data_IF_237663059494
#
_entry.id   IF_237663059494
#
_cell.length_a   1.000
_cell.length_b   1.000
_cell.length_c   1.000
_cell.angle_alpha   90.00
_cell.angle_beta   90.00
_cell.angle_gamma   90.00
#
_symmetry.space_group_name_H-M   'P 1'
#
loop_
_entity.id
_entity.type
_entity.pdbx_description
1 polymer ?
#
# COMPACT_ATOMS: atom_id res chain seq x y z
N UNK A 1 -9.46 13.78 -9.88
CA UNK A 1 -8.84 12.54 -9.76
C UNK A 1 -9.50 11.72 -8.60
N UNK A 2 -9.68 10.54 -8.79
CA UNK A 2 -10.31 9.25 -7.73
C UNK A 2 -9.04 8.36 -7.34
N UNK A 3 -8.74 8.81 -6.10
CA UNK A 3 -7.74 8.00 -5.51
C UNK A 3 -8.13 7.01 -4.67
N UNK A 4 -7.42 5.86 -4.98
CA UNK A 4 -7.81 4.84 -3.96
C UNK A 4 -6.90 4.57 -3.21
N UNK A 5 -7.23 4.58 -1.92
CA UNK A 5 -6.28 4.39 -1.02
C UNK A 5 -6.50 3.07 -0.03
N UNK A 6 -5.37 1.90 -0.26
CA UNK A 6 -5.83 0.95 0.95
C UNK A 6 -4.66 0.53 1.78
N UNK A 7 -5.25 0.36 2.92
CA UNK A 7 -4.89 0.24 4.35
C UNK A 7 -5.27 -1.09 5.10
N UNK A 8 -4.05 -1.19 6.10
CA UNK A 8 -5.23 -2.43 6.87
C UNK A 8 -5.66 -2.13 7.96
N UNK A 9 -7.10 -2.48 8.20
CA UNK A 9 -7.45 -1.97 9.69
C UNK A 9 -8.65 -0.55 9.73
N UNK A 10 -8.55 0.56 10.00
CA UNK A 10 -9.34 1.58 10.15
C UNK A 10 -8.12 2.95 10.28
N UNK A 11 -8.67 3.71 9.23
CA UNK A 11 -8.09 5.30 9.29
C UNK A 11 -8.31 5.65 10.58
N UNK A 12 -9.63 5.57 11.15
CA UNK A 12 -9.37 6.63 12.71
C UNK A 12 -8.61 6.01 13.38
N UNK A 13 -8.00 4.39 13.32
CA UNK A 13 -6.93 4.23 14.67
C UNK A 13 -6.32 4.97 15.35
N UNK A 14 -6.27 5.64 16.70
CA UNK A 14 -5.53 6.14 17.87
C UNK A 14 -4.40 5.58 17.80
N UNK A 15 -3.75 4.99 17.56
CA UNK A 15 -2.62 4.21 17.45
C UNK A 15 -1.78 4.32 16.19
N UNK A 16 -0.12 4.88 16.63
CA UNK A 16 0.58 5.84 15.78
C UNK A 16 0.82 4.79 14.39
N UNK A 17 0.30 4.13 14.26
CA UNK A 17 0.63 3.41 12.80
C UNK A 17 -0.14 4.35 11.10
N UNK A 18 -1.13 4.46 11.68
CA UNK A 18 -1.95 5.83 10.09
C UNK A 18 -2.35 6.71 10.42
N UNK A 19 -1.24 7.43 11.39
CA UNK A 19 -1.00 9.21 11.37
C UNK A 19 -0.28 9.60 9.79
N UNK A 20 0.60 8.86 8.99
CA UNK A 20 0.80 9.16 7.75
C UNK A 20 -0.42 8.93 6.74
N UNK A 21 -1.32 7.86 6.45
CA UNK A 21 -2.11 7.66 6.09
C UNK A 21 -3.13 8.86 6.02
N UNK A 22 -3.57 9.17 7.16
CA UNK A 22 -4.51 10.10 7.50
C UNK A 22 -4.08 11.69 7.40
N UNK A 23 -2.42 11.75 7.00
CA UNK A 23 -2.01 13.08 6.35
C UNK A 23 -1.94 12.88 4.78
N UNK A 24 -1.67 12.33 4.36
CA UNK A 24 -1.85 11.64 3.10
C UNK A 24 -3.41 11.98 2.16
N UNK A 25 -4.14 11.64 3.11
CA UNK A 25 -5.80 11.33 3.08
C UNK A 25 -5.71 12.81 2.95
N UNK A 26 -5.74 13.27 3.58
CA UNK A 26 -6.11 15.14 3.96
C UNK A 26 -5.46 15.74 3.26
N UNK A 27 -4.54 15.44 2.46
CA UNK A 27 -4.16 16.78 1.91
C UNK A 27 -4.32 16.36 0.62
N UNK A 28 -4.23 14.65 0.05
CA UNK A 28 -4.91 14.86 -1.16
C UNK A 28 -6.55 15.48 -0.92
N UNK A 29 -7.30 15.54 -0.36
CA UNK A 29 -8.59 15.65 -0.10
C UNK A 29 -8.63 17.13 -0.02
N UNK A 30 -7.44 17.84 0.52
CA UNK A 30 -7.39 19.43 0.17
C UNK A 30 -7.26 20.10 -0.98
N UNK A 31 -6.47 19.47 -2.03
CA UNK A 31 -5.93 19.47 -3.06
C UNK A 31 -7.28 19.21 -4.06
N UNK A 32 -8.62 18.49 -3.99
CA UNK A 32 -10.02 18.53 -4.29
C UNK A 32 -9.65 16.93 -5.10
N UNK A 33 -8.91 16.14 -4.72
CA UNK A 33 -8.88 14.94 -5.37
C UNK A 33 -10.16 13.91 -4.39
N UNK A 34 -10.63 13.15 -4.72
CA UNK A 34 -11.78 12.32 -4.65
C UNK A 34 -10.75 11.12 -3.67
N UNK A 35 -10.48 10.94 -2.31
CA UNK A 35 -10.10 10.14 -1.95
C UNK A 35 -11.08 8.89 -0.80
N UNK A 36 -11.29 7.84 -1.69
CA UNK A 36 -11.89 6.06 -1.46
C UNK A 36 -11.12 5.41 -0.54
N UNK A 37 -11.35 5.03 0.68
CA UNK A 37 -10.30 4.22 1.59
C UNK A 37 -11.01 2.79 1.52
N UNK A 38 -9.90 1.89 1.46
CA UNK A 38 -10.66 0.59 1.66
C UNK A 38 -9.94 0.12 3.14
N UNK A 39 -10.56 -0.45 2.97
CA UNK A 39 -10.06 -1.27 4.47
C UNK A 39 -9.82 -2.56 4.60
N UNK A 40 -8.95 -3.32 4.25
CA UNK A 40 -8.55 -4.73 4.42
C UNK A 40 -8.32 -5.23 5.46
N UNK A 41 -8.83 -6.78 5.48
CA UNK A 41 -8.49 -7.41 6.77
C UNK A 41 -7.38 -7.74 6.61
N UNK A 42 -6.29 -7.79 7.90
CA UNK A 42 -5.16 -8.39 8.34
C UNK A 42 -4.75 -9.36 8.31
N UNK A 43 -4.48 -10.57 7.12
CA UNK A 43 -3.95 -11.98 7.05
C UNK A 43 -3.01 -12.00 5.92
N UNK A 44 -2.81 -13.12 5.80
CA UNK A 44 -1.44 -14.06 5.01
C UNK A 44 -1.99 -13.82 3.25
N UNK A 45 -3.39 -13.96 2.97
CA UNK A 45 -3.62 -13.15 1.76
C UNK A 45 -5.19 -12.91 1.17
N UNK A 46 -5.65 -12.10 0.42
CA UNK A 46 -7.23 -12.40 0.18
C UNK A 46 -7.67 -13.86 -0.07
N UNK A 47 -8.82 -13.85 0.27
CA UNK A 47 -9.29 -15.07 -0.22
C UNK A 47 -9.85 -14.69 -2.00
N UNK A 48 -10.85 -15.76 -2.27
CA UNK A 48 -11.23 -15.31 -3.97
C UNK A 48 -12.12 -14.42 -3.78
N UNK A 49 -13.11 -14.27 -3.01
CA UNK A 49 -14.20 -13.42 -3.38
C UNK A 49 -13.74 -12.19 -2.63
N UNK A 50 -13.10 -12.24 -1.94
CA UNK A 50 -12.27 -10.57 -1.43
C UNK A 50 -11.37 -10.05 -2.40
N UNK A 51 -10.59 -11.26 -3.37
CA UNK A 51 -9.90 -10.81 -4.59
C UNK A 51 -10.41 -10.46 -5.36
N UNK A 52 -12.02 -10.32 -5.74
CA UNK A 52 -12.71 -10.53 -6.91
C UNK A 52 -13.07 -8.81 -6.35
N UNK A 53 -13.71 -8.59 -5.45
CA UNK A 53 -13.96 -7.14 -4.68
C UNK A 53 -13.48 -6.72 -5.08
N UNK A 54 -12.32 -6.46 -4.44
CA UNK A 54 -10.96 -5.80 -4.50
C UNK A 54 -10.33 -5.12 -5.88
N UNK A 55 -10.71 -6.24 -6.98
CA UNK A 55 -10.07 -6.20 -8.14
C UNK A 55 -10.95 -5.09 -8.78
N UNK A 56 -12.41 -5.54 -8.47
CA UNK A 56 -13.17 -4.36 -9.15
C UNK A 56 -13.32 -3.01 -8.31
N UNK A 57 -13.18 -2.86 -7.27
CA UNK A 57 -12.87 -1.32 -6.67
C UNK A 57 -11.68 -0.54 -6.93
N UNK A 58 -10.48 -1.38 -7.23
CA UNK A 58 -9.27 -1.19 -8.07
C UNK A 58 -9.36 -0.53 -9.28
N UNK A 59 -10.71 -1.26 -10.11
CA UNK A 59 -10.60 -0.54 -11.43
C UNK A 59 -11.41 0.80 -11.31
N UNK A 60 -12.47 1.68 -10.52
CA UNK A 60 -12.55 2.69 -10.15
C UNK A 60 -12.29 3.61 -9.83
N UNK A 61 -10.82 3.67 -9.90
CA UNK A 61 -9.83 4.94 -9.47
C UNK A 61 -8.83 4.92 -10.07
N UNK A 62 -8.33 6.46 -10.16
CA UNK A 62 -7.64 6.85 -11.17
C UNK A 62 -5.85 6.09 -11.21
N UNK A 63 -5.91 6.28 -9.60
CA UNK A 63 -4.58 6.40 -9.03
C UNK A 63 -4.81 5.25 -7.64
N UNK A 64 -3.92 4.08 -7.57
CA UNK A 64 -3.84 3.32 -6.41
C UNK A 64 -2.59 4.23 -5.41
N UNK A 65 -2.87 3.83 -4.07
CA UNK A 65 -2.32 4.24 -2.98
C UNK A 65 -2.61 3.14 -2.21
N UNK A 66 -0.86 2.66 -1.84
CA UNK A 66 -1.39 1.42 -1.09
C UNK A 66 -0.03 1.45 0.09
N UNK A 67 -0.42 1.26 1.61
CA UNK A 67 -0.33 0.49 2.87
C UNK A 67 1.36 -0.40 2.65
N UNK A 68 2.34 -0.20 2.85
CA UNK A 68 2.83 -1.23 2.12
C UNK A 68 2.75 -2.69 3.40
N UNK A 69 2.32 -2.15 4.27
CA UNK A 69 1.79 -3.61 5.64
C UNK A 69 0.82 -3.95 4.67
N UNK A 70 0.35 -4.03 3.90
CA UNK A 70 -0.91 -4.55 2.74
C UNK A 70 -0.30 -5.72 1.55
N UNK A 71 1.08 -5.54 1.55
CA UNK A 71 2.04 -6.64 1.01
C UNK A 71 1.47 -8.00 0.24
N UNK A 72 0.95 -8.78 1.85
CA UNK A 72 0.87 -9.65 1.52
C UNK A 72 -0.78 -10.52 0.92
N UNK A 73 -1.79 -8.79 1.44
CA UNK A 73 -3.01 -9.35 0.26
C UNK A 73 -2.55 -8.40 -0.91
N UNK A 74 -2.28 -7.55 -1.50
CA UNK A 74 -2.22 -7.00 -2.75
C UNK A 74 -0.83 -7.08 -3.48
N UNK A 75 -0.58 -8.13 -3.55
CA UNK A 75 0.76 -8.62 -4.67
C UNK A 75 -0.11 -9.30 -5.91
N UNK A 76 -1.23 -10.01 -5.42
CA UNK A 76 -2.34 -10.77 -6.57
C UNK A 76 -2.50 -9.63 -7.40
N UNK A 77 -3.28 -8.73 -6.50
CA UNK A 77 -4.40 -7.63 -7.10
C UNK A 77 -3.51 -7.11 -8.22
N UNK A 78 -1.84 -6.69 -7.56
CA UNK A 78 -0.98 -5.73 -8.10
C UNK A 78 -0.53 -6.53 -9.44
N UNK A 79 -0.33 -7.58 -9.57
CA UNK A 79 0.24 -7.85 -10.94
C UNK A 79 -1.05 -8.80 -11.70
N UNK A 80 -2.25 -8.00 -11.29
CA UNK A 80 -3.40 -7.93 -12.70
C UNK A 80 -3.61 -6.95 -12.65
N UNK A 81 -3.29 -5.99 -12.03
CA UNK A 81 -4.17 -4.36 -11.77
C UNK A 81 -3.71 -3.73 -13.02
N UNK A 82 -4.40 -2.63 -13.72
CA UNK A 82 -4.07 -1.48 -14.50
C UNK A 82 -4.17 -0.22 -14.46
N UNK A 83 -3.78 -0.34 -13.35
CA UNK A 83 -4.08 1.07 -12.78
C UNK A 83 -2.97 1.56 -11.87
N UNK A 84 -1.88 2.80 -11.78
CA UNK A 84 -1.10 2.88 -11.10
C UNK A 84 -1.38 2.89 -10.11
N UNK A 85 0.04 2.36 -9.21
CA UNK A 85 0.30 2.11 -7.85
C UNK A 85 1.22 2.69 -7.34
N UNK A 86 1.16 3.18 -6.19
CA UNK A 86 2.18 3.66 -4.81
C UNK A 86 1.93 3.27 -3.79
N UNK A 87 3.28 2.65 -3.72
CA UNK A 87 3.23 2.50 -2.04
C UNK A 87 3.83 3.31 -1.41
N UNK A 88 3.03 3.34 -0.29
CA UNK A 88 3.41 4.09 1.02
C UNK A 88 4.20 3.20 2.33
N UNK A 89 5.27 3.50 2.35
CA UNK A 89 6.21 2.67 2.68
C UNK A 89 6.60 3.57 4.13
N UNK A 90 5.86 2.72 5.05
CA UNK A 90 6.77 3.85 6.86
C UNK A 90 7.58 3.11 7.41
N UNK A 91 7.95 2.10 7.47
CA UNK A 91 8.76 0.88 8.03
C UNK A 91 8.65 -0.61 7.73
N UNK A 92 10.15 -0.69 6.88
CA UNK A 92 10.17 -2.23 6.09
C UNK A 92 10.04 -3.31 7.61
N UNK A 93 9.23 -4.23 7.39
CA UNK A 93 9.31 -5.16 8.59
C UNK A 93 10.71 -5.98 7.96
N UNK A 94 11.52 -6.04 7.44
CA UNK A 94 12.51 -6.55 7.35
C UNK A 94 14.22 -5.95 8.15
N UNK A 95 13.52 -5.01 8.23
CA UNK A 95 14.36 -4.25 9.45
C UNK A 95 14.44 -4.74 10.61
N UNK A 96 13.20 -5.63 11.17
CA UNK A 96 12.75 -6.05 12.78
C UNK A 96 12.80 -7.71 12.70
N UNK A 97 13.52 -8.24 11.97
CA UNK A 97 14.20 -9.71 12.23
C UNK A 97 13.07 -11.01 11.94
N UNK A 98 12.10 -10.35 10.97
CA UNK A 98 11.47 -11.63 10.18
C UNK A 98 12.37 -12.25 9.20
N UNK A 99 11.73 -13.25 8.72
CA UNK A 99 12.59 -14.66 7.99
C UNK A 99 11.93 -14.26 6.72
N UNK A 100 13.18 -13.74 5.51
CA UNK A 100 12.72 -13.81 4.03
C UNK A 100 12.32 -12.55 3.40
N UNK A 101 12.74 -11.34 3.02
CA UNK A 101 11.85 -10.14 2.79
C UNK A 101 11.86 -10.13 1.13
N UNK A 102 11.06 -11.46 0.69
CA UNK A 102 11.03 -12.18 -0.72
C UNK A 102 9.59 -11.84 -0.97
N UNK A 103 8.77 -11.47 0.07
CA UNK A 103 7.26 -10.81 -0.04
C UNK A 103 7.36 -9.88 0.04
N UNK A 104 8.22 -8.50 0.70
CA UNK A 104 8.21 -7.49 0.37
C UNK A 104 8.75 -6.94 -0.32
N UNK A 105 9.77 -7.74 -0.98
CA UNK A 105 10.28 -7.81 -2.28
C UNK A 105 9.51 -8.17 -3.61
N UNK A 106 9.20 -9.00 -3.59
CA UNK A 106 8.19 -9.04 -4.79
C UNK A 106 7.21 -8.11 -4.99
N UNK A 107 6.03 -7.18 -3.93
CA UNK A 107 5.29 -6.23 -3.55
C UNK A 107 6.01 -5.16 -4.01
N UNK A 108 7.00 -4.70 -3.94
CA UNK A 108 8.39 -3.61 -3.93
C UNK A 108 8.41 -3.27 -5.80
N UNK A 109 8.34 -4.63 -6.09
CA UNK A 109 8.66 -5.08 -7.49
C UNK A 109 7.25 -4.95 -8.05
N UNK A 110 6.27 -4.87 -7.82
CA UNK A 110 4.57 -5.06 -8.15
C UNK A 110 4.20 -3.67 -8.38
N UNK A 111 4.55 -2.76 -7.55
CA UNK A 111 4.41 -1.20 -7.88
C UNK A 111 4.88 -0.33 -8.52
N UNK A 112 4.50 0.47 -9.21
CA UNK A 112 5.08 2.01 -9.96
C UNK A 112 5.85 3.06 -9.23
N UNK A 113 5.82 3.30 -8.44
CA UNK A 113 6.48 4.26 -7.30
C UNK A 113 6.96 3.82 -5.84
N UNK A 114 7.44 4.44 -5.22
CA UNK A 114 7.44 4.61 -3.88
C UNK A 114 7.29 5.84 -3.10
N UNK A 115 6.39 5.87 -1.97
CA UNK A 115 6.25 7.18 -1.01
C UNK A 115 7.32 6.52 0.61
N UNK A 116 8.32 7.03 0.40
CA UNK A 116 9.06 6.92 1.95
C UNK A 116 8.85 7.97 2.54
N UNK A 117 8.56 7.51 4.40
CA UNK A 117 9.00 8.45 5.14
C UNK A 117 10.01 9.30 5.69
N UNK A 118 11.23 8.50 5.21
CA UNK A 118 12.87 9.43 5.62
C UNK A 118 13.53 8.70 4.17
N UNK A 119 14.96 8.92 4.22
CA UNK A 119 15.97 8.55 3.30
C UNK A 119 16.46 7.05 3.62
N UNK A 120 16.31 6.86 5.00
CA UNK A 120 16.76 5.52 5.38
C UNK A 120 15.63 4.54 5.05
N UNK A 121 14.32 4.81 5.06
CA UNK A 121 13.34 3.99 4.59
C UNK A 121 13.34 3.91 3.15
N UNK A 122 13.84 4.78 2.10
CA UNK A 122 14.02 4.46 1.00
C UNK A 122 15.47 3.75 0.44
N UNK A 123 16.11 4.05 1.68
CA UNK A 123 17.76 3.05 1.28
C UNK A 123 16.85 1.53 1.60
N UNK A 124 16.36 1.20 2.53
CA UNK A 124 15.89 -0.31 2.77
C UNK A 124 14.72 -0.64 1.41
N UNK A 125 14.35 0.52 1.21
CA UNK A 125 13.39 -0.51 0.14
C UNK A 125 14.16 -0.53 -0.98
N UNK A 126 15.50 -0.16 -1.55
CA UNK A 126 16.70 -0.40 -2.36
C UNK A 126 17.31 -1.23 -2.34
N UNK A 127 17.61 -1.63 -1.14
CA UNK A 127 17.98 -2.54 -0.35
C UNK A 127 17.39 -4.25 -1.10
N UNK A 128 16.07 -4.20 -0.86
CA UNK A 128 15.06 -5.33 -1.03
C UNK A 128 14.68 -5.37 -2.90
N UNK A 129 14.98 -4.10 -3.02
CA UNK A 129 14.52 -4.03 -4.66
C UNK A 129 15.31 -2.98 -5.13
N UNK A 130 16.05 -3.04 -6.10
CA UNK A 130 16.96 -1.97 -6.49
C UNK A 130 15.85 -0.88 -7.10
N UNK A 131 14.94 -1.52 -7.78
CA UNK A 131 13.86 -0.72 -8.89
C UNK A 131 12.47 -0.64 -8.54
N UNK A 132 11.85 0.20 -8.26
CA UNK A 132 10.42 0.43 -7.98
C UNK A 132 10.29 0.89 -9.25
#
# INVERSE_FOLDING_TARGET
MKVGVMIYGDLEQTTGGYLYDRMLVRELRRRGHVVNVLSLRRGPCLDADDEAEVRSWIQEHDVLVQDELCHPSLLRPNLLRKRPAVALVHNLSGCIGQPDGSLERAYLESVDALICTSQATLDACRSLSPRP
#
